data_IF_416587275736
#
_entry.id   IF_416587275736
#
_cell.length_a   1.000
_cell.length_b   1.000
_cell.length_c   1.000
_cell.angle_alpha   90.00
_cell.angle_beta   90.00
_cell.angle_gamma   90.00
#
_symmetry.space_group_name_H-M   'P 1'
#
loop_
_entity.id
_entity.type
_entity.pdbx_description
1 polymer ?
#
# COMPACT_ATOMS: atom_id res chain seq x y z
N UNK A 1 12.38 12.66 40.48
CA UNK A 1 12.47 10.83 40.68
C UNK A 1 12.44 10.65 39.06
N UNK A 2 13.75 10.00 39.22
CA UNK A 2 14.39 9.13 37.98
C UNK A 2 13.47 8.26 37.94
N UNK A 3 12.79 8.10 36.45
CA UNK A 3 12.43 7.20 36.24
C UNK A 3 13.26 6.23 34.96
N UNK A 4 13.59 5.62 35.93
CA UNK A 4 14.61 4.16 34.81
C UNK A 4 13.99 3.96 33.84
N UNK A 5 13.73 4.45 32.66
CA UNK A 5 13.64 4.34 31.38
C UNK A 5 14.44 2.72 30.79
N UNK A 6 13.65 1.92 30.83
CA UNK A 6 13.98 0.38 29.90
C UNK A 6 14.21 0.72 28.48
N UNK A 7 15.36 0.12 28.29
CA UNK A 7 15.96 0.49 26.83
C UNK A 7 14.72 0.13 25.91
N UNK A 8 14.60 0.77 24.88
CA UNK A 8 13.62 0.67 23.58
C UNK A 8 13.96 -0.75 23.10
N UNK A 9 14.74 -1.34 23.31
CA UNK A 9 15.17 -2.97 23.14
C UNK A 9 14.34 -3.98 24.40
N UNK A 10 14.05 -3.71 25.19
CA UNK A 10 13.97 -4.69 26.46
C UNK A 10 11.81 -4.18 26.40
N UNK A 11 11.66 -3.03 26.35
CA UNK A 11 9.92 -2.77 25.77
C UNK A 11 9.56 -3.61 24.05
N UNK A 12 10.55 -3.82 23.12
CA UNK A 12 10.24 -4.32 22.10
C UNK A 12 10.15 -6.15 22.63
N UNK A 13 11.01 -5.95 23.28
CA UNK A 13 11.06 -7.98 23.94
C UNK A 13 9.70 -8.08 24.64
N UNK A 14 9.25 -7.40 25.70
CA UNK A 14 7.96 -7.60 26.66
C UNK A 14 7.07 -7.29 25.32
N UNK A 15 6.86 -6.49 24.57
CA UNK A 15 5.62 -6.79 23.55
C UNK A 15 5.82 -7.94 22.34
N UNK A 16 6.95 -8.36 22.55
CA UNK A 16 7.44 -9.73 21.43
C UNK A 16 7.35 -10.84 22.21
N UNK A 17 6.40 -11.11 22.86
CA UNK A 17 5.01 -12.11 23.50
C UNK A 17 3.49 -11.96 23.22
N UNK A 18 3.58 -11.01 22.67
CA UNK A 18 2.44 -10.69 22.13
C UNK A 18 2.76 -10.41 20.06
N UNK A 19 3.66 -10.50 19.91
CA UNK A 19 3.93 -10.45 18.38
C UNK A 19 4.62 -12.16 18.02
N UNK A 20 4.84 -12.68 19.05
CA UNK A 20 5.17 -14.14 18.57
C UNK A 20 6.31 -13.94 17.10
N UNK A 21 7.09 -13.39 17.43
CA UNK A 21 8.98 -13.26 16.45
C UNK A 21 9.56 -14.12 17.28
N UNK A 22 10.46 -14.89 16.86
CA UNK A 22 11.02 -16.14 17.50
C UNK A 22 12.73 -15.19 17.65
N UNK A 23 12.93 -15.02 19.28
CA UNK A 23 14.32 -14.87 19.83
C UNK A 23 15.42 -15.15 18.62
N UNK A 24 15.70 -16.42 17.80
CA UNK A 24 16.37 -16.34 16.83
C UNK A 24 16.40 -15.78 15.67
N UNK A 25 15.19 -14.98 15.52
CA UNK A 25 15.03 -14.28 14.36
C UNK A 25 15.62 -12.73 14.58
N UNK A 26 15.06 -12.18 15.95
CA UNK A 26 15.66 -11.11 16.68
C UNK A 26 16.84 -10.86 16.42
N UNK A 27 17.76 -11.88 17.03
CA UNK A 27 19.19 -12.10 17.09
C UNK A 27 19.78 -12.17 15.63
N UNK A 28 19.46 -12.04 14.86
CA UNK A 28 19.87 -12.57 13.10
C UNK A 28 19.99 -11.14 13.18
N UNK A 29 19.12 -10.29 13.17
CA UNK A 29 18.71 -8.48 12.30
C UNK A 29 18.90 -7.74 13.81
N UNK A 30 19.43 -8.32 15.05
CA UNK A 30 19.86 -6.99 15.58
C UNK A 30 21.48 -7.07 15.56
N UNK A 31 22.12 -5.43 15.88
CA UNK A 31 23.41 -5.36 16.15
C UNK A 31 24.18 -4.40 14.51
N UNK A 32 25.03 -3.85 14.95
CA UNK A 32 25.79 -3.08 13.85
C UNK A 32 26.36 -4.27 12.83
N UNK A 33 25.86 -4.25 11.78
CA UNK A 33 26.44 -5.09 10.79
C UNK A 33 27.20 -3.93 9.40
N UNK A 34 28.17 -4.55 8.65
CA UNK A 34 28.79 -4.02 7.45
C UNK A 34 27.50 -4.68 6.87
N UNK A 35 27.38 -3.75 5.63
CA UNK A 35 26.30 -3.80 4.61
C UNK A 35 26.34 -5.27 3.92
N UNK A 36 27.96 -5.85 3.82
CA UNK A 36 27.75 -7.23 3.06
C UNK A 36 27.35 -8.18 4.43
N UNK A 37 27.50 -8.20 5.75
CA UNK A 37 27.27 -8.92 6.39
C UNK A 37 25.60 -8.85 6.60
N UNK A 38 25.59 -7.63 6.30
CA UNK A 38 23.74 -7.48 6.65
C UNK A 38 22.64 -8.29 5.17
N UNK A 39 23.54 -7.86 4.16
CA UNK A 39 22.97 -8.76 3.24
C UNK A 39 22.94 -10.49 2.84
N UNK A 40 24.01 -10.71 3.45
CA UNK A 40 24.50 -12.49 3.97
C UNK A 40 23.38 -12.85 4.92
N UNK A 41 23.13 -11.71 5.67
CA UNK A 41 22.16 -12.43 6.60
C UNK A 41 20.95 -12.64 6.25
N UNK A 42 20.20 -12.09 5.54
CA UNK A 42 19.00 -11.70 4.13
C UNK A 42 18.57 -13.78 3.84
N UNK A 43 20.06 -15.01 3.77
CA UNK A 43 19.72 -16.05 3.21
C UNK A 43 19.40 -16.74 4.91
N UNK A 44 19.51 -16.26 6.46
CA UNK A 44 18.84 -16.51 7.29
C UNK A 44 18.07 -17.03 7.87
N UNK A 45 17.23 -15.72 6.47
CA UNK A 45 15.22 -15.40 6.94
C UNK A 45 15.06 -16.39 6.56
N UNK A 46 13.86 -16.73 7.44
CA UNK A 46 12.76 -17.56 6.70
C UNK A 46 11.63 -16.77 6.10
N UNK A 47 11.69 -15.67 4.67
CA UNK A 47 10.57 -15.11 4.36
C UNK A 47 9.00 -15.41 4.31
N UNK A 48 8.77 -16.57 4.70
CA UNK A 48 7.47 -16.93 4.83
C UNK A 48 6.66 -16.47 6.22
N UNK A 49 7.55 -15.91 7.41
CA UNK A 49 7.35 -15.78 8.30
C UNK A 49 5.52 -16.58 9.13
N UNK A 50 5.83 -18.08 8.90
CA UNK A 50 4.64 -19.08 9.41
C UNK A 50 4.36 -18.58 11.19
N UNK A 51 3.17 -18.60 10.87
CA UNK A 51 2.54 -18.00 12.19
C UNK A 51 2.76 -17.17 12.91
N UNK A 52 3.52 -16.26 12.49
CA UNK A 52 3.75 -15.14 13.08
C UNK A 52 2.63 -13.82 12.99
N UNK A 53 2.30 -12.72 13.81
CA UNK A 53 1.84 -12.18 13.75
C UNK A 53 1.59 -10.72 13.35
N UNK A 54 0.66 -10.38 12.61
CA UNK A 54 0.86 -9.27 11.44
C UNK A 54 -0.12 -8.28 11.80
N UNK A 55 -0.77 -8.53 12.73
CA UNK A 55 -1.89 -7.90 13.44
C UNK A 55 -1.82 -7.04 14.65
N UNK A 56 -1.00 -5.87 15.20
CA UNK A 56 -0.81 -4.92 16.09
C UNK A 56 -0.55 -3.44 16.16
N UNK A 57 -0.70 -3.13 17.06
CA UNK A 57 -1.11 -1.27 17.11
C UNK A 57 -1.66 -0.80 16.11
N UNK A 58 -1.39 -0.19 15.32
CA UNK A 58 -1.86 1.20 14.34
C UNK A 58 -1.82 -0.06 13.02
N UNK A 59 -1.42 -1.33 12.79
CA UNK A 59 -1.73 -2.18 11.51
C UNK A 59 -3.13 -2.74 11.42
N UNK A 60 -3.70 -2.46 12.61
CA UNK A 60 -5.05 -3.28 13.05
C UNK A 60 -5.98 -2.06 12.75
N UNK A 61 -5.62 -0.81 12.10
CA UNK A 61 -6.82 0.37 11.86
C UNK A 61 -7.63 0.44 10.69
N UNK A 62 -7.51 -0.41 9.88
CA UNK A 62 -8.36 -0.62 8.47
C UNK A 62 -7.70 -1.76 7.98
N UNK A 63 -8.99 -2.33 7.48
CA UNK A 63 -8.56 -3.22 6.45
C UNK A 63 -8.42 -2.62 4.94
N UNK A 64 -7.22 -3.18 4.68
CA UNK A 64 -6.61 -2.83 3.72
C UNK A 64 -6.25 -3.97 2.35
N UNK A 65 -6.63 -4.12 0.87
CA UNK A 65 -5.98 -5.22 0.76
C UNK A 65 -4.62 -5.48 0.08
N UNK A 66 -4.09 -6.39 -0.35
CA UNK A 66 -2.63 -6.57 -0.98
C UNK A 66 -2.03 -5.74 -0.24
N UNK A 67 -1.71 -6.09 1.19
CA UNK A 67 -0.70 -5.78 2.08
C UNK A 67 0.63 -6.44 1.91
N UNK A 68 1.90 -5.92 2.03
CA UNK A 68 3.07 -6.87 2.59
C UNK A 68 2.94 -7.12 3.91
N UNK A 69 3.55 -7.76 4.73
CA UNK A 69 3.76 -8.10 6.10
C UNK A 69 4.41 -7.35 6.79
N UNK A 70 4.07 -6.75 7.92
CA UNK A 70 5.15 -5.61 8.87
C UNK A 70 6.79 -6.09 8.69
N UNK A 71 6.72 -7.46 8.81
CA UNK A 71 8.26 -8.31 9.16
C UNK A 71 9.11 -8.04 7.78
N UNK A 72 8.77 -8.00 6.90
CA UNK A 72 9.59 -7.33 5.65
C UNK A 72 10.09 -5.93 5.80
N UNK A 73 9.32 -5.05 6.01
CA UNK A 73 9.70 -3.69 6.05
C UNK A 73 10.89 -3.72 7.44
N UNK A 74 10.25 -4.40 8.71
CA UNK A 74 10.88 -4.30 9.87
C UNK A 74 12.57 -5.14 9.56
N UNK A 75 12.56 -5.78 8.80
CA UNK A 75 13.64 -6.56 8.37
C UNK A 75 14.79 -5.54 7.72
N UNK A 76 14.37 -5.13 6.78
CA UNK A 76 15.36 -4.31 6.28
C UNK A 76 15.52 -2.99 6.73
N UNK A 77 14.58 -2.18 7.06
CA UNK A 77 14.58 -1.29 8.49
C UNK A 77 15.87 -1.64 9.06
N UNK A 78 15.71 -2.65 10.72
CA UNK A 78 16.71 -3.55 10.99
C UNK A 78 17.95 -3.19 10.39
N UNK A 79 18.44 -4.13 9.53
CA UNK A 79 19.86 -4.07 8.42
C UNK A 79 20.41 -3.30 7.98
N UNK A 80 19.61 -2.28 7.10
CA UNK A 80 20.07 -1.07 6.15
C UNK A 80 20.35 0.36 7.05
N UNK A 81 19.34 0.24 8.12
CA UNK A 81 19.28 1.84 8.49
C UNK A 81 19.63 1.91 10.23
N UNK A 82 20.23 2.99 10.46
CA UNK A 82 19.91 3.70 11.38
C UNK A 82 19.30 4.46 11.87
N UNK A 83 19.31 4.80 13.20
CA UNK A 83 18.04 5.97 13.77
C UNK A 83 18.52 7.56 13.37
N UNK A 84 17.16 8.17 12.67
CA UNK A 84 16.98 8.96 12.01
C UNK A 84 17.27 9.12 10.54
N UNK A 85 17.91 7.59 10.19
CA UNK A 85 17.91 7.62 8.66
C UNK A 85 16.55 7.68 7.94
N UNK A 86 16.63 7.97 6.64
CA UNK A 86 15.59 8.22 6.05
C UNK A 86 14.63 6.89 5.23
N UNK A 87 13.46 6.37 5.70
CA UNK A 87 13.10 5.54 4.80
C UNK A 87 11.94 5.88 4.08
N UNK A 88 11.84 5.46 2.48
CA UNK A 88 10.90 5.56 1.71
C UNK A 88 9.84 4.34 1.17
N UNK A 89 9.02 4.60 1.45
CA UNK A 89 8.09 3.71 0.45
C UNK A 89 7.28 4.67 -0.41
N UNK A 90 7.43 4.62 -1.71
CA UNK A 90 7.23 5.16 -3.00
C UNK A 90 5.57 5.32 -3.41
N UNK A 91 5.34 4.16 -2.88
CA UNK A 91 3.33 3.83 -3.04
C UNK A 91 3.23 3.20 -1.73
N UNK A 92 3.43 3.78 -1.08
CA UNK A 92 3.12 3.51 0.37
C UNK A 92 1.68 2.39 1.45
N UNK A 93 0.50 2.14 0.31
CA UNK A 93 -0.64 1.99 0.52
C UNK A 93 -1.20 2.67 1.87
N UNK A 94 -1.62 1.61 2.67
CA UNK A 94 -1.80 2.19 4.62
C UNK A 94 -0.23 1.90 5.00
N UNK A 95 0.46 1.91 4.36
CA UNK A 95 2.01 2.92 4.96
C UNK A 95 2.58 1.39 6.18
N UNK A 96 2.46 0.48 5.90
CA UNK A 96 3.44 -0.88 6.86
C UNK A 96 4.41 -0.54 6.41
N UNK A 97 5.30 0.01 5.96
CA UNK A 97 6.81 0.23 5.96
C UNK A 97 6.97 1.83 7.05
N UNK A 98 5.98 2.55 6.95
CA UNK A 98 5.93 4.09 7.65
C UNK A 98 6.20 3.58 9.30
N UNK A 99 4.76 2.67 9.70
CA UNK A 99 4.67 2.32 11.03
C UNK A 99 6.03 1.44 11.36
N UNK A 100 6.41 0.62 10.43
CA UNK A 100 7.49 0.18 11.20
C UNK A 100 8.81 0.91 11.41
N UNK A 101 8.83 2.32 10.46
CA UNK A 101 9.96 3.05 10.31
C UNK A 101 9.90 3.59 11.69
N UNK A 102 8.12 4.38 12.04
CA UNK A 102 8.14 4.86 13.38
C UNK A 102 8.28 4.23 14.55
N UNK A 103 8.26 2.95 14.58
CA UNK A 103 7.89 2.28 15.90
C UNK A 103 9.57 1.78 15.94
N UNK A 104 10.63 1.77 14.86
CA UNK A 104 12.00 1.53 15.39
C UNK A 104 12.83 3.00 15.25
N UNK A 105 11.92 4.37 15.45
CA UNK A 105 12.88 5.71 15.26
C UNK A 105 13.75 6.13 14.20
N UNK A 106 12.87 5.59 13.22
CA UNK A 106 13.98 6.20 11.79
C UNK A 106 12.54 7.19 11.79
N UNK A 107 13.32 8.13 10.31
CA UNK A 107 12.49 9.14 9.29
C UNK A 107 11.71 8.35 8.64
N UNK A 108 10.73 8.58 8.34
CA UNK A 108 10.14 7.74 6.74
C UNK A 108 9.43 9.25 6.10
N UNK A 109 9.26 8.95 4.89
CA UNK A 109 8.54 9.48 3.37
C UNK A 109 7.60 8.34 3.06
N UNK A 110 6.20 8.23 2.85
CA UNK A 110 5.58 7.45 2.07
C UNK A 110 4.84 8.85 1.17
N UNK A 111 4.63 8.28 0.39
CA UNK A 111 4.13 8.45 -1.28
C UNK A 111 3.08 7.49 -1.94
N UNK A 112 1.73 7.92 -2.01
CA UNK A 112 0.76 6.81 -2.47
C UNK A 112 -0.32 7.94 -3.05
N UNK A 113 -0.67 7.63 -4.67
CA UNK A 113 -1.64 8.31 -5.35
C UNK A 113 -2.83 8.32 -4.80
N UNK A 114 -3.54 7.35 -4.16
CA UNK A 114 -4.83 6.73 -3.35
C UNK A 114 -5.19 7.71 -1.85
N UNK A 115 -5.53 8.94 -2.19
CA UNK A 115 -5.88 10.05 -0.84
C UNK A 115 -6.28 9.07 0.31
N UNK A 116 -7.09 7.91 0.05
CA UNK A 116 -7.47 6.96 1.66
C UNK A 116 -6.16 6.59 2.29
N UNK A 117 -5.54 6.04 1.18
CA UNK A 117 -4.30 5.17 1.65
C UNK A 117 -3.39 6.05 2.09
N UNK A 118 -2.87 7.28 1.96
CA UNK A 118 -2.13 8.55 2.77
C UNK A 118 -2.61 8.83 4.37
N UNK A 119 -4.10 9.12 4.31
CA UNK A 119 -5.12 9.51 5.41
C UNK A 119 -4.64 7.99 5.86
N UNK A 120 -5.05 7.29 5.75
CA UNK A 120 -4.70 5.52 6.76
C UNK A 120 -3.33 5.93 7.34
N UNK A 121 -2.38 5.61 6.38
CA UNK A 121 -1.04 6.02 6.18
C UNK A 121 -0.38 7.26 7.76
N UNK A 122 -1.22 8.29 7.28
CA UNK A 122 -0.86 9.26 8.19
C UNK A 122 -1.10 8.83 9.63
N UNK A 123 -2.47 8.56 9.91
CA UNK A 123 -3.10 8.12 11.33
C UNK A 123 -2.40 7.57 12.05
N UNK A 124 -1.85 6.19 11.02
CA UNK A 124 -1.28 5.19 11.71
C UNK A 124 0.44 5.81 11.94
N UNK A 125 0.60 6.63 12.37
CA UNK A 125 1.83 7.31 12.09
C UNK A 125 2.12 8.40 12.91
N UNK A 126 0.43 8.80 13.37
CA UNK A 126 0.72 10.26 13.90
C UNK A 126 -0.05 9.73 15.45
N UNK A 127 0.97 10.10 16.53
CA UNK A 127 0.63 9.98 18.40
C UNK A 127 -0.46 11.12 18.63
N UNK A 128 -1.86 11.53 19.19
CA UNK A 128 -2.35 12.14 19.95
C UNK A 128 -2.36 11.64 20.80
N UNK A 129 -1.97 13.33 21.55
CA UNK A 129 -2.29 13.66 23.34
C UNK A 129 -3.31 12.83 23.93
N UNK A 130 -3.35 12.12 24.98
CA UNK A 130 -4.64 11.60 25.41
C UNK A 130 -5.80 12.60 26.25
N UNK A 131 -5.32 13.72 26.19
CA UNK A 131 -5.97 14.91 26.63
C UNK A 131 -7.20 15.38 25.17
N UNK A 132 -6.62 15.24 24.11
CA UNK A 132 -7.08 15.65 22.99
C UNK A 132 -8.63 14.33 22.55
N UNK A 133 -8.05 13.04 23.09
CA UNK A 133 -9.16 11.96 22.93
C UNK A 133 -10.51 12.61 23.39
N UNK A 134 -10.65 13.43 24.67
CA UNK A 134 -11.99 13.63 25.43
C UNK A 134 -12.49 14.66 24.33
N UNK A 135 -11.91 15.24 23.72
CA UNK A 135 -12.78 16.42 22.77
C UNK A 135 -13.47 15.41 21.76
N UNK A 136 -13.01 14.25 20.80
CA UNK A 136 -14.03 13.72 19.97
C UNK A 136 -14.67 12.48 20.91
N UNK A 137 -14.36 12.24 22.06
CA UNK A 137 -15.60 11.48 23.42
C UNK A 137 -16.54 12.70 23.38
N UNK A 138 -16.45 13.84 23.41
CA UNK A 138 -17.44 14.75 23.94
C UNK A 138 -18.50 14.71 22.86
N UNK A 139 -17.75 14.79 21.51
CA UNK A 139 -18.54 15.12 20.31
C UNK A 139 -19.23 14.15 20.04
N UNK A 140 -19.03 13.19 20.18
CA UNK A 140 -19.52 11.36 20.36
C UNK A 140 -20.84 11.68 21.37
N UNK A 141 -20.48 11.84 22.42
CA UNK A 141 -21.70 11.74 23.72
C UNK A 141 -22.85 13.10 23.23
N UNK A 142 -22.36 14.50 22.52
CA UNK A 142 -23.52 15.12 21.87
C UNK A 142 -23.93 14.79 20.94
N UNK A 143 -23.20 14.33 19.93
CA UNK A 143 -23.99 13.65 18.57
C UNK A 143 -25.41 12.33 19.26
N UNK A 144 -24.92 11.33 20.07
CA UNK A 144 -26.12 10.84 21.01
C UNK A 144 -27.26 11.33 20.94
N UNK A 145 -27.23 12.72 21.58
CA UNK A 145 -28.39 13.66 22.35
C UNK A 145 -28.89 14.33 21.06
N UNK A 146 -28.63 14.46 19.93
CA UNK A 146 -29.73 15.22 18.93
C UNK A 146 -29.93 14.08 17.58
N UNK A 147 -30.52 13.83 17.19
CA UNK A 147 -31.09 13.18 15.96
C UNK A 147 -31.95 13.56 15.30
N UNK A 148 -32.19 14.71 14.85
CA UNK A 148 -32.93 15.32 13.89
C UNK A 148 -32.58 15.35 12.67
N UNK A 149 -33.42 14.39 12.12
CA UNK A 149 -32.97 13.98 10.22
C UNK A 149 -33.38 15.32 9.58
N UNK A 150 -32.35 15.67 9.13
CA UNK A 150 -32.64 16.85 7.79
C UNK A 150 -32.99 15.90 6.35
N UNK A 151 -34.25 15.75 6.54
CA UNK A 151 -34.91 14.97 5.00
C UNK A 151 -34.56 15.75 3.58
N UNK A 152 -34.47 16.26 3.62
CA UNK A 152 -34.36 17.19 2.35
C UNK A 152 -32.66 16.66 2.05
N UNK A 153 -31.33 16.85 2.68
CA UNK A 153 -30.08 16.51 2.63
C UNK A 153 -29.53 15.09 2.35
N UNK A 154 -30.54 14.54 2.77
CA UNK A 154 -30.50 12.83 2.99
C UNK A 154 -31.18 12.41 1.49
N UNK A 155 -32.10 13.29 0.69
CA UNK A 155 -32.56 12.62 -0.46
C UNK A 155 -31.59 13.75 -1.86
N UNK A 156 -31.40 14.68 -1.69
CA UNK A 156 -30.19 14.88 -2.49
C UNK A 156 -29.56 13.49 -2.51
N UNK A 157 -28.22 13.29 -1.68
CA UNK A 157 -27.50 12.86 -1.29
C UNK A 157 -28.06 10.83 -2.20
N UNK A 158 -29.01 10.86 -1.97
CA UNK A 158 -29.65 9.43 -2.29
C UNK A 158 -29.34 9.64 -4.14
N UNK A 159 -29.87 10.61 -4.62
CA UNK A 159 -29.78 10.85 -6.42
C UNK A 159 -28.42 10.71 -6.91
N UNK A 160 -27.77 11.41 -5.78
CA UNK A 160 -26.04 11.61 -6.38
C UNK A 160 -24.99 10.80 -5.88
N UNK A 161 -25.77 9.11 -5.35
CA UNK A 161 -24.91 7.96 -5.14
C UNK A 161 -24.97 7.06 -6.72
N UNK A 162 -23.80 6.84 -6.83
CA UNK A 162 -22.80 5.85 -7.86
C UNK A 162 -23.76 4.66 -8.30
N UNK A 163 -24.67 4.59 -9.53
CA UNK A 163 -25.87 3.70 -9.72
C UNK A 163 -24.97 2.32 -9.84
N UNK A 164 -25.28 1.39 -8.51
CA UNK A 164 -24.88 0.07 -8.61
C UNK A 164 -25.95 -0.67 -7.53
N UNK A 165 -26.01 -1.82 -7.55
CA UNK A 165 -27.06 -3.15 -6.86
C UNK A 165 -26.69 -2.83 -5.33
N UNK A 166 -25.65 -1.43 -4.83
CA UNK A 166 -25.57 -1.64 -3.52
C UNK A 166 -26.21 -0.26 -2.94
N UNK A 167 -27.14 0.41 -3.63
CA UNK A 167 -27.74 1.57 -3.27
C UNK A 167 -28.90 0.86 -2.34
N UNK A 168 -29.39 -0.26 -2.05
CA UNK A 168 -30.20 -1.09 -1.22
C UNK A 168 -29.14 -1.02 0.10
N UNK A 169 -28.14 -0.35 0.11
CA UNK A 169 -27.25 -0.79 1.51
C UNK A 169 -27.06 0.78 2.14
N UNK A 170 -26.99 2.02 1.50
CA UNK A 170 -27.38 3.35 1.69
C UNK A 170 -28.44 3.54 2.10
N UNK A 171 -29.93 3.37 3.01
CA UNK A 171 -30.80 3.86 2.69
C UNK A 171 -30.83 4.83 3.68
N UNK A 172 -32.36 5.97 3.77
CA UNK A 172 -32.45 6.99 4.02
C UNK A 172 -31.59 7.20 5.38
N UNK A 173 -31.91 5.94 6.49
CA UNK A 173 -31.79 5.81 7.96
C UNK A 173 -30.07 5.81 8.15
N UNK A 174 -29.53 5.18 7.26
CA UNK A 174 -27.88 4.69 7.24
C UNK A 174 -27.17 5.72 6.83
N UNK A 175 -28.14 6.70 5.79
CA UNK A 175 -27.30 7.62 5.16
C UNK A 175 -27.26 9.12 6.38
N UNK A 176 -28.55 9.24 6.79
CA UNK A 176 -28.83 9.96 7.63
C UNK A 176 -27.49 9.92 9.30
N UNK A 177 -27.32 9.28 9.93
CA UNK A 177 -26.16 8.32 10.58
C UNK A 177 -25.03 8.66 10.12
N UNK A 178 -24.44 8.47 8.70
CA UNK A 178 -23.35 8.55 8.20
C UNK A 178 -23.25 10.23 8.08
N UNK A 179 -23.87 11.06 7.65
CA UNK A 179 -23.75 12.23 7.66
C UNK A 179 -24.02 13.25 9.26
N UNK A 180 -24.81 12.31 10.31
CA UNK A 180 -24.54 13.02 11.56
C UNK A 180 -23.12 12.73 11.72
N UNK A 181 -22.21 11.34 11.69
CA UNK A 181 -20.47 11.03 12.13
C UNK A 181 -19.95 12.54 11.44
N UNK A 182 -20.61 12.80 9.90
CA UNK A 182 -19.29 13.51 9.27
C UNK A 182 -19.25 14.55 9.36
N UNK A 183 -20.96 15.35 10.38
CA UNK A 183 -21.14 16.44 10.41
C UNK A 183 -20.14 16.92 12.11
N UNK A 184 -20.24 16.03 12.74
CA UNK A 184 -19.79 15.66 14.00
C UNK A 184 -17.81 16.13 13.61
N UNK A 185 -18.20 15.07 12.98
CA UNK A 185 -15.95 15.42 12.21
C UNK A 185 -15.55 16.45 11.71
N UNK A 186 -16.19 17.49 10.77
CA UNK A 186 -16.20 18.89 10.29
C UNK A 186 -16.31 19.63 11.44
N UNK A 187 -16.99 19.74 12.72
CA UNK A 187 -17.08 20.78 13.75
C UNK A 187 -15.35 20.50 14.44
N UNK A 188 -15.31 19.10 14.02
CA UNK A 188 -13.46 19.13 15.18
C UNK A 188 -12.39 19.69 14.19
N UNK A 189 -12.67 19.82 12.72
CA UNK A 189 -11.58 20.30 11.74
C UNK A 189 -11.80 21.61 12.39
N UNK A 190 -13.12 22.10 12.50
CA UNK A 190 -13.36 23.57 12.24
C UNK A 190 -12.80 24.30 13.41
N UNK A 191 -12.77 23.77 14.57
CA UNK A 191 -12.29 23.97 15.72
C UNK A 191 -11.17 23.67 15.65
N UNK A 192 -10.43 23.48 15.11
CA UNK A 192 -8.79 23.00 14.42
C UNK A 192 -7.96 21.85 14.97
N UNK A 193 -8.85 20.83 15.94
CA UNK A 193 -8.65 19.93 15.96
C UNK A 193 -7.96 18.78 15.23
N UNK A 194 -7.05 19.04 14.37
CA UNK A 194 -6.84 18.43 12.94
C UNK A 194 -6.63 16.59 13.01
N UNK A 195 -5.61 16.41 14.11
CA UNK A 195 -5.01 15.04 13.90
C UNK A 195 -6.03 14.11 14.58
N UNK A 196 -6.94 14.85 15.45
CA UNK A 196 -7.96 14.42 15.78
C UNK A 196 -9.45 14.00 14.83
N UNK A 197 -9.37 14.87 14.17
CA UNK A 197 -10.03 14.86 12.46
C UNK A 197 -9.78 13.89 11.82
N UNK A 198 -8.60 13.60 11.12
CA UNK A 198 -8.11 12.64 10.41
C UNK A 198 -8.10 11.03 10.96
N UNK A 199 -8.10 11.32 12.68
CA UNK A 199 -8.10 9.95 13.46
C UNK A 199 -9.63 9.45 13.49
N UNK A 200 -10.65 10.84 13.26
CA UNK A 200 -11.87 10.77 13.33
C UNK A 200 -12.23 10.16 11.76
N UNK A 201 -11.63 10.33 10.73
CA UNK A 201 -11.91 10.05 9.50
C UNK A 201 -11.91 8.84 9.05
N UNK A 202 -10.34 7.91 9.84
CA UNK A 202 -10.58 6.63 9.68
C UNK A 202 -11.05 5.61 9.98
N UNK A 203 -11.42 6.59 11.49
CA UNK A 203 -12.75 5.72 12.23
C UNK A 203 -13.63 5.03 11.11
N UNK A 204 -14.20 6.35 10.79
CA UNK A 204 -15.05 6.81 10.02
C UNK A 204 -15.44 5.85 8.73
N UNK A 205 -13.93 5.90 8.08
CA UNK A 205 -13.85 4.93 6.79
C UNK A 205 -13.88 3.70 7.23
N UNK A 206 -13.22 2.79 8.57
CA UNK A 206 -12.89 1.72 8.56
C UNK A 206 -14.75 1.09 9.01
N UNK A 207 -15.82 2.03 9.70
CA UNK A 207 -16.80 1.89 9.53
C UNK A 207 -17.91 1.48 8.43
N UNK A 208 -17.29 2.06 7.74
CA UNK A 208 -18.07 2.66 5.93
C UNK A 208 -17.71 0.86 5.42
N UNK A 209 -16.15 0.95 5.55
CA UNK A 209 -16.17 -0.72 5.13
C UNK A 209 -16.51 -1.70 5.90
N UNK A 210 -16.44 -1.98 6.95
CA UNK A 210 -17.50 -2.89 7.97
C UNK A 210 -18.92 -2.96 7.18
N UNK A 211 -19.28 -1.98 7.34
CA UNK A 211 -20.92 -1.75 6.44
C UNK A 211 -21.00 -2.28 5.45
N UNK A 212 -20.14 -1.46 4.52
CA UNK A 212 -20.59 -2.62 2.98
C UNK A 212 -20.02 -4.03 3.00
N UNK A 213 -19.24 -4.86 3.93
CA UNK A 213 -18.91 -6.67 3.97
C UNK A 213 -20.01 -7.00 4.38
N UNK A 214 -20.58 -6.27 5.39
CA UNK A 214 -21.85 -7.23 6.42
C UNK A 214 -22.69 -7.05 5.83
N UNK A 215 -23.25 -5.60 5.09
CA UNK A 215 -24.65 -5.61 4.61
C UNK A 215 -25.58 -4.66 5.99
N UNK A 216 -26.50 -5.00 5.50
CA UNK A 216 -27.80 -4.63 6.07
C UNK A 216 -27.94 -4.74 7.43
N UNK A 217 -28.28 -3.59 8.38
CA UNK A 217 -28.51 -3.78 9.69
C UNK A 217 -27.32 -3.75 10.77
N UNK A 218 -26.43 -3.44 10.41
CA UNK A 218 -25.18 -2.45 11.22
C UNK A 218 -26.03 -1.15 11.69
N UNK A 219 -25.44 -1.42 13.15
CA UNK A 219 -25.42 -0.66 14.14
C UNK A 219 -24.34 0.44 13.80
N UNK A 220 -24.48 1.59 13.22
CA UNK A 220 -23.19 2.50 12.47
C UNK A 220 -22.37 3.33 13.18
N UNK A 221 -23.31 3.93 14.25
CA UNK A 221 -23.08 4.75 15.08
C UNK A 221 -22.53 3.80 16.44
N UNK A 222 -22.73 2.71 17.10
CA UNK A 222 -22.12 2.32 17.93
C UNK A 222 -20.60 1.19 17.76
N UNK A 223 -20.81 1.19 15.81
CA UNK A 223 -19.17 0.17 15.28
C UNK A 223 -17.86 1.61 15.15
N UNK A 224 -18.87 2.92 14.74
CA UNK A 224 -17.81 3.79 14.77
C UNK A 224 -17.57 4.11 16.16
N UNK A 225 -17.83 4.11 17.29
CA UNK A 225 -17.73 4.26 18.52
C UNK A 225 -16.64 3.41 18.72
N UNK A 226 -17.01 2.21 18.90
CA UNK A 226 -15.79 0.76 18.73
C UNK A 226 -14.54 0.67 18.17
N UNK A 227 -14.69 1.52 16.77
CA UNK A 227 -13.51 1.77 16.18
C UNK A 227 -12.58 2.73 16.98
N UNK A 228 -13.69 3.84 17.22
CA UNK A 228 -12.64 5.48 17.64
C UNK A 228 -12.09 4.64 18.89
N UNK A 229 -12.85 3.91 20.51
CA UNK A 229 -12.08 3.45 21.27
C UNK A 229 -11.31 2.66 21.17
N UNK A 230 -11.62 1.45 20.10
CA UNK A 230 -10.03 0.48 20.13
C UNK A 230 -9.03 1.37 19.28
N UNK A 231 -9.23 1.53 18.17
CA UNK A 231 -8.02 2.90 17.68
C UNK A 231 -7.20 3.67 18.67
N UNK A 232 -7.54 3.91 19.49
CA UNK A 232 -7.49 5.08 20.86
C UNK A 232 -6.25 4.50 21.62
N UNK A 233 -7.20 3.18 22.16
CA UNK A 233 -6.34 2.11 22.92
C UNK A 233 -4.76 1.56 22.54
N UNK A 234 -4.78 1.20 20.90
CA UNK A 234 -4.01 0.93 20.29
C UNK A 234 -2.41 1.83 19.73
N UNK A 235 -3.39 3.30 20.04
CA UNK A 235 -2.19 4.56 19.86
C UNK A 235 -1.94 5.16 21.31
N UNK A 236 -2.39 4.87 21.98
CA UNK A 236 -1.99 5.11 23.30
C UNK A 236 -0.86 3.65 24.04
N UNK A 237 -1.07 2.39 23.69
CA UNK A 237 -0.35 1.73 23.96
C UNK A 237 1.57 1.75 22.86
N UNK A 238 0.71 2.38 21.83
CA UNK A 238 1.95 2.59 21.04
C UNK A 238 2.66 3.58 21.41
N UNK A 239 2.25 4.62 22.02
CA UNK A 239 2.93 5.81 22.31
C UNK A 239 3.78 5.19 24.10
N UNK A 240 3.36 4.52 24.06
CA UNK A 240 4.43 3.22 25.71
C UNK A 240 5.66 3.12 24.70
N UNK A 241 5.77 2.68 23.56
CA UNK A 241 6.37 1.84 23.07
C UNK A 241 7.44 2.61 22.63
N UNK A 242 7.57 3.85 21.51
CA UNK A 242 7.27 4.71 20.62
C UNK A 242 8.73 5.81 21.94
N UNK A 243 10.15 5.18 22.22
CA UNK A 243 11.14 5.50 22.99
C UNK A 243 11.45 7.05 22.43
N UNK A 244 11.32 7.22 21.02
CA UNK A 244 11.55 8.76 20.39
C UNK A 244 10.59 9.06 19.27
N UNK A 245 9.73 10.24 19.04
CA UNK A 245 9.26 10.72 18.40
C UNK A 245 10.30 10.83 17.11
N UNK A 246 10.11 9.96 15.61
CA UNK A 246 10.46 10.33 14.32
C UNK A 246 9.73 10.76 13.64
N UNK A 247 10.08 11.93 12.82
CA UNK A 247 9.43 12.55 10.90
C UNK A 247 9.38 11.72 10.26
N UNK A 248 7.75 11.48 10.10
CA UNK A 248 7.10 10.76 9.22
C UNK A 248 6.60 11.70 8.36
N UNK A 249 6.98 11.88 6.75
CA UNK A 249 5.68 12.76 5.87
C UNK A 249 5.20 11.52 5.23
N UNK A 250 3.81 11.77 4.57
CA UNK A 250 3.20 11.82 3.95
C UNK A 250 2.32 12.24 2.80
N UNK A 251 2.52 11.82 1.69
CA UNK A 251 2.25 12.47 0.22
C UNK A 251 1.38 11.83 -0.35
N UNK A 252 0.47 13.02 -0.95
CA UNK A 252 -0.54 12.25 -2.13
C UNK A 252 0.32 12.93 -3.48
N UNK A 253 0.91 11.45 -3.85
CA UNK A 253 1.43 12.34 -5.09
C UNK A 253 2.07 11.14 -5.76
N UNK A 254 2.35 11.05 -7.18
CA UNK A 254 2.44 10.09 -8.43
C UNK A 254 3.85 9.92 -8.09
N UNK A 255 3.79 8.29 -7.65
CA UNK A 255 5.44 7.18 -8.31
C UNK A 255 6.60 7.98 -9.03
N UNK A 256 5.96 7.82 -10.16
CA UNK A 256 6.48 8.18 -11.96
C UNK A 256 6.81 9.26 -11.56
N UNK A 257 6.83 10.59 -10.34
CA UNK A 257 7.44 11.73 -10.32
C UNK A 257 7.56 12.41 -9.10
N UNK A 258 8.66 11.66 -8.05
CA UNK A 258 8.67 11.89 -6.91
C UNK A 258 8.62 13.27 -6.58
N UNK A 259 7.92 14.26 -5.11
CA UNK A 259 8.31 14.94 -4.87
C UNK A 259 9.34 15.56 -3.71
N UNK A 260 10.29 14.51 -4.06
CA UNK A 260 11.35 14.68 -3.30
C UNK A 260 12.90 14.79 -3.49
N UNK A 261 13.73 15.09 -2.74
CA UNK A 261 15.11 15.44 -3.43
C UNK A 261 16.10 14.54 -3.62
N UNK A 262 16.46 14.76 -4.70
CA UNK A 262 17.59 13.66 -5.28
C UNK A 262 18.94 13.09 -3.95
N UNK A 263 19.17 11.86 -3.59
CA UNK A 263 20.06 11.37 -2.77
C UNK A 263 19.75 11.58 -1.65
N UNK A 264 18.60 11.86 -1.02
CA UNK A 264 18.01 12.13 0.17
C UNK A 264 17.48 11.19 1.01
N UNK A 265 17.48 9.45 0.83
CA UNK A 265 16.71 8.59 1.55
C UNK A 265 17.99 7.59 1.31
N UNK A 266 17.54 6.70 2.63
CA UNK A 266 18.72 5.77 3.02
C UNK A 266 18.41 4.28 2.47
N UNK A 267 17.20 4.49 2.28
CA UNK A 267 16.51 2.81 2.49
C UNK A 267 15.51 3.33 1.60
N UNK A 268 14.69 2.54 0.50
CA UNK A 268 13.65 2.04 -0.32
C UNK A 268 12.78 0.64 0.29
N UNK A 269 11.68 0.32 0.68
CA UNK A 269 11.04 -1.16 1.02
C UNK A 269 9.45 -0.29 0.22
N UNK A 270 9.15 -1.29 -0.25
CA UNK A 270 7.78 -0.91 -0.81
C UNK A 270 7.16 -2.04 -1.66
N UNK A 271 5.74 -2.33 -1.53
CA UNK A 271 5.14 -3.42 -2.51
C UNK A 271 4.52 -2.64 -3.49
N UNK A 272 4.98 -2.67 -4.99
CA UNK A 272 3.95 -1.75 -5.87
C UNK A 272 2.56 -2.23 -5.80
N UNK A 273 1.55 -1.82 -6.58
CA UNK A 273 0.40 -2.77 -7.22
C UNK A 273 1.10 -4.08 -8.32
N UNK A 274 -0.16 -5.31 -7.95
CA UNK A 274 0.73 -5.59 -8.90
C UNK A 274 -0.53 -5.76 -10.22
N UNK A 275 0.18 -6.26 -11.58
CA UNK A 275 -0.63 -6.03 -12.69
C UNK A 275 -1.68 -6.86 -13.28
N UNK A 276 -3.19 -6.06 -13.01
CA UNK A 276 -4.42 -6.84 -13.35
C UNK A 276 -4.71 -7.81 -11.99
N UNK A 277 -4.90 -7.21 -11.05
CA UNK A 277 -4.56 -8.06 -9.06
C UNK A 277 -5.71 -7.33 -8.86
N UNK A 278 -5.47 -5.80 -8.54
CA UNK A 278 -6.51 -5.42 -8.01
C UNK A 278 -7.28 -3.98 -8.65
N UNK A 279 -8.63 -3.48 -8.70
CA UNK A 279 -8.97 -2.27 -8.73
C UNK A 279 -9.03 -1.55 -7.30
N UNK A 280 -8.07 -0.55 -7.04
CA UNK A 280 -8.26 -0.03 -5.76
C UNK A 280 -9.18 0.91 -5.67
N UNK A 281 -9.10 2.14 -6.60
CA UNK A 281 -10.58 3.01 -6.64
C UNK A 281 -11.84 2.29 -6.70
N UNK A 282 -12.02 1.03 -7.22
CA UNK A 282 -13.33 0.09 -6.90
C UNK A 282 -13.53 -0.05 -5.72
N UNK A 283 -12.47 -0.58 -5.23
CA UNK A 283 -12.62 -1.47 -3.84
C UNK A 283 -12.46 -0.49 -2.07
N UNK A 284 -12.09 0.60 -2.83
CA UNK A 284 -12.44 1.98 -2.23
C UNK A 284 -13.15 3.59 -2.20
N UNK A 285 -14.31 2.77 -3.68
CA UNK A 285 -14.92 3.80 -3.95
C UNK A 285 -15.93 4.64 -3.17
N UNK A 286 -16.36 3.57 -1.80
CA UNK A 286 -17.97 4.48 -1.15
C UNK A 286 -16.62 5.04 -0.03
N UNK A 287 -15.78 4.23 0.47
CA UNK A 287 -14.98 5.10 1.65
C UNK A 287 -14.66 6.42 1.23
N UNK A 288 -14.18 6.44 0.05
CA UNK A 288 -13.62 8.11 -0.68
C UNK A 288 -14.75 8.51 -0.80
N UNK A 289 -16.01 8.29 -1.73
CA UNK A 289 -17.18 9.04 -1.57
C UNK A 289 -17.46 10.03 -0.38
N UNK A 290 -17.82 8.84 1.51
CA UNK A 290 -18.24 9.71 2.10
C UNK A 290 -17.21 10.45 2.65
N UNK A 291 -16.02 10.10 2.62
CA UNK A 291 -14.80 11.10 2.90
C UNK A 291 -14.54 12.24 1.79
N UNK A 292 -15.06 12.48 0.93
CA UNK A 292 -15.20 13.70 -0.10
C UNK A 292 -13.98 13.53 -1.10
N UNK A 293 -13.28 12.55 -1.05
CA UNK A 293 -12.40 11.98 -2.18
C UNK A 293 -12.70 11.99 -3.59
N UNK A 294 -11.55 12.22 -4.35
CA UNK A 294 -11.88 12.55 -5.93
C UNK A 294 -11.30 10.58 -6.44
N UNK A 295 -12.23 9.78 -6.30
CA UNK A 295 -12.20 8.24 -6.93
C UNK A 295 -11.49 8.52 -7.89
N UNK A 296 -12.16 9.42 -8.67
CA UNK A 296 -11.91 9.39 -10.60
C UNK A 296 -10.62 9.86 -11.07
N UNK A 297 -10.25 10.53 -10.35
CA UNK A 297 -8.63 11.17 -10.29
C UNK A 297 -8.18 9.72 -10.04
N UNK A 298 -7.92 9.31 -8.97
CA UNK A 298 -7.41 7.77 -9.06
C UNK A 298 -7.58 6.69 -9.59
N UNK A 299 -9.04 6.61 -10.24
CA UNK A 299 -8.98 5.84 -11.37
C UNK A 299 -8.07 6.08 -12.33
N UNK A 300 -7.79 6.97 -12.99
CA UNK A 300 -7.18 7.66 -14.36
C UNK A 300 -5.70 7.37 -13.82
N UNK A 301 -5.35 7.88 -12.89
CA UNK A 301 -3.81 7.23 -12.15
C UNK A 301 -3.23 6.29 -12.05
N UNK A 302 -3.99 5.28 -11.43
CA UNK A 302 -3.76 3.94 -10.50
C UNK A 302 -3.40 3.43 -11.98
N UNK A 303 -2.00 2.63 -11.36
CA UNK A 303 -1.03 1.48 -11.76
C UNK A 303 -1.60 0.01 -11.96
N UNK A 304 -1.76 -0.55 -12.74
CA UNK A 304 -2.28 -1.45 -12.91
C UNK A 304 -3.35 -1.92 -12.63
N UNK A 305 -4.26 -0.89 -12.54
CA UNK A 305 -5.95 -1.18 -12.58
C UNK A 305 -6.32 -1.63 -13.80
N UNK A 306 -7.28 -2.87 -13.50
CA UNK A 306 -8.29 -3.32 -14.49
C UNK A 306 -9.48 -2.83 -15.50
N UNK A 307 -9.57 -1.48 -14.86
CA UNK A 307 -10.78 -0.79 -15.20
C UNK A 307 -10.59 0.29 -16.18
N UNK A 308 -10.38 -0.31 -17.42
CA UNK A 308 -10.43 0.60 -18.62
C UNK A 308 -11.15 -1.06 -19.95
N UNK A 309 -12.20 -0.34 -20.20
CA UNK A 309 -12.39 -0.84 -21.16
C UNK A 309 -11.56 -1.36 -22.37
N UNK A 310 -10.06 -1.71 -22.08
CA UNK A 310 -9.30 -1.65 -23.07
C UNK A 310 -9.51 -3.05 -23.63
N UNK A 311 -10.03 -3.47 -25.06
CA UNK A 311 -10.07 -4.01 -26.27
C UNK A 311 -8.87 -5.28 -26.25
N UNK A 312 -7.94 -4.80 -26.00
CA UNK A 312 -6.75 -5.69 -25.92
C UNK A 312 -5.85 -5.02 -24.70
N UNK A 313 -6.03 -6.37 -23.52
CA UNK A 313 -5.71 -6.07 -22.41
C UNK A 313 -4.09 -6.42 -22.68
N UNK A 314 -3.23 -6.85 -23.19
CA UNK A 314 -1.76 -6.69 -23.41
C UNK A 314 -1.09 -5.55 -23.44
N UNK A 315 -1.87 -4.32 -23.79
CA UNK A 315 -1.63 -2.68 -23.86
C UNK A 315 -1.24 -2.43 -21.95
N UNK A 316 -2.21 -2.88 -21.13
CA UNK A 316 -2.59 -2.51 -19.84
C UNK A 316 -0.55 -2.98 -19.26
N UNK A 317 -0.40 -4.39 -19.75
CA UNK A 317 0.96 -4.68 -19.34
C UNK A 317 2.79 -4.10 -20.08
N UNK A 318 1.95 -2.71 -21.23
CA UNK A 318 2.92 -2.02 -21.69
C UNK A 318 2.72 -0.68 -20.61
N UNK A 319 1.66 -0.43 -21.00
CA UNK A 319 1.42 0.83 -19.53
C UNK A 319 2.07 0.21 -18.11
N UNK A 320 2.14 -0.92 -17.68
CA UNK A 320 2.25 -1.26 -16.31
C UNK A 320 3.77 -1.33 -16.15
N UNK A 321 4.23 -1.97 -17.46
CA UNK A 321 5.83 -2.09 -17.33
C UNK A 321 6.70 -0.45 -17.38
N UNK A 322 6.06 0.63 -18.26
CA UNK A 322 6.80 1.88 -18.30
C UNK A 322 6.14 2.54 -17.09
N UNK A 323 5.17 2.45 -16.44
CA UNK A 323 4.57 2.98 -15.30
C UNK A 323 5.56 3.04 -13.89
N UNK A 324 5.99 1.24 -14.09
CA UNK A 324 7.11 0.81 -12.76
C UNK A 324 8.37 1.25 -13.25
N UNK A 325 9.03 1.22 -14.75
CA UNK A 325 10.49 1.45 -15.25
C UNK A 325 10.55 3.05 -14.73
N UNK A 326 9.45 3.83 -14.77
CA UNK A 326 9.66 5.27 -14.56
C UNK A 326 9.47 5.76 -12.99
N UNK A 327 8.89 4.69 -12.35
CA UNK A 327 8.76 4.64 -10.68
C UNK A 327 10.44 4.34 -10.71
N UNK A 328 10.80 3.19 -10.85
CA UNK A 328 12.14 2.97 -10.60
C UNK A 328 13.40 3.73 -11.27
N UNK A 329 13.26 4.53 -12.00
CA UNK A 329 14.31 5.58 -12.32
C UNK A 329 14.29 6.88 -11.07
N UNK A 330 12.63 7.05 -10.31
CA UNK A 330 12.24 7.99 -9.51
C UNK A 330 12.92 7.52 -8.49
N UNK A 331 12.87 6.29 -7.90
CA UNK A 331 13.63 5.82 -6.63
C UNK A 331 15.03 5.77 -7.19
N UNK A 332 15.86 5.44 -7.80
CA UNK A 332 17.57 5.51 -8.21
C UNK A 332 17.39 7.08 -7.87
N UNK A 333 16.97 8.16 -8.19
CA UNK A 333 17.08 9.44 -8.24
C UNK A 333 17.50 9.76 -6.73
N UNK A 334 15.92 9.82 -6.07
CA UNK A 334 16.16 9.85 -4.50
C UNK A 334 16.83 8.86 -3.74
N UNK A 335 17.20 8.01 -3.82
CA UNK A 335 17.73 6.83 -3.26
C UNK A 335 19.62 7.27 -2.93
N UNK A 336 19.98 7.45 -1.87
CA UNK A 336 21.42 7.31 -1.43
C UNK A 336 22.40 6.39 -2.54
N UNK A 337 23.63 6.81 -3.00
CA UNK A 337 24.14 6.35 -3.79
C UNK A 337 24.55 5.08 -2.93
N UNK A 338 24.80 3.67 -3.34
CA UNK A 338 25.14 2.13 -2.02
C UNK A 338 24.66 1.86 -1.28
N UNK A 339 23.01 2.54 -1.29
CA UNK A 339 21.97 1.82 -0.55
C UNK A 339 21.17 1.19 -1.53
N UNK A 340 20.05 0.54 -0.39
CA UNK A 340 19.32 -0.37 -0.91
C UNK A 340 18.17 -0.36 -1.27
N UNK A 341 17.28 -0.78 -2.44
CA UNK A 341 15.97 -0.68 -3.14
C UNK A 341 15.38 -2.33 -2.72
N UNK A 342 14.49 -2.45 -1.76
CA UNK A 342 13.85 -3.45 -2.00
C UNK A 342 12.13 -3.43 -2.28
N UNK A 343 12.12 -4.14 -2.97
CA UNK A 343 10.64 -4.33 -3.89
C UNK A 343 9.94 -5.33 -3.71
N UNK A 344 9.18 -5.78 -3.33
CA UNK A 344 7.82 -6.70 -2.74
C UNK A 344 6.78 -7.21 -3.80
N UNK A 345 6.76 -8.29 -4.85
CA UNK A 345 6.19 -8.34 -5.74
C UNK A 345 5.53 -9.61 -6.03
N UNK A 346 4.44 -9.83 -6.42
CA UNK A 346 3.61 -10.73 -6.94
C UNK A 346 3.44 -11.25 -8.30
N UNK A 347 3.45 -12.68 -8.70
CA UNK A 347 3.38 -13.17 -10.20
C UNK A 347 1.50 -12.46 -10.03
N UNK A 348 1.66 -12.08 -11.97
CA UNK A 348 0.26 -12.41 -11.82
C UNK A 348 -0.54 -13.09 -13.11
N UNK A 349 -1.41 -12.71 -13.37
CA UNK A 349 -2.06 -13.64 -15.17
C UNK A 349 -3.03 -12.33 -15.59
N UNK A 350 -2.03 -12.58 -16.93
CA UNK A 350 -3.23 -11.79 -17.45
C UNK A 350 -3.14 -12.69 -19.11
N UNK A 351 -5.00 -12.85 -19.29
CA UNK A 351 -4.85 -13.58 -20.76
C UNK A 351 -4.70 -14.78 -20.56
N UNK A 352 -4.51 -15.45 -19.53
CA UNK A 352 -4.13 -16.81 -19.13
C UNK A 352 -2.77 -17.01 -19.60
N UNK A 353 -2.20 -15.43 -19.46
CA UNK A 353 -0.01 -16.15 -19.34
C UNK A 353 -0.04 -15.18 -18.22
N UNK A 354 1.19 -16.16 -18.02
CA UNK A 354 2.17 -15.67 -16.73
C UNK A 354 2.70 -14.50 -16.56
N UNK A 355 3.02 -13.43 -15.47
CA UNK A 355 3.62 -12.33 -15.45
C UNK A 355 4.66 -12.37 -14.01
N UNK A 356 5.49 -12.54 -14.52
CA UNK A 356 6.68 -12.46 -13.57
C UNK A 356 7.01 -11.36 -13.83
N UNK A 357 6.60 -10.39 -12.96
CA UNK A 357 6.74 -8.79 -12.70
C UNK A 357 8.26 -8.38 -12.06
N UNK A 358 8.84 -9.69 -11.10
CA UNK A 358 10.49 -9.47 -10.59
C UNK A 358 11.27 -9.59 -11.91
N UNK A 359 11.42 -10.54 -12.84
CA UNK A 359 11.94 -10.85 -14.00
C UNK A 359 12.18 -9.38 -14.51
N UNK A 360 11.17 -8.40 -14.85
CA UNK A 360 10.81 -7.09 -15.77
C UNK A 360 11.65 -6.27 -15.03
N UNK A 361 11.62 -5.97 -14.04
CA UNK A 361 12.44 -5.49 -12.51
C UNK A 361 13.93 -5.41 -12.84
N UNK A 362 14.26 -6.52 -12.62
CA UNK A 362 15.58 -7.43 -12.85
C UNK A 362 16.43 -6.63 -14.09
N UNK A 363 15.68 -7.25 -14.86
CA UNK A 363 15.96 -6.29 -16.47
C UNK A 363 16.36 -5.13 -16.56
N UNK A 364 15.06 -4.09 -15.81
CA UNK A 364 15.55 -2.66 -15.89
C UNK A 364 16.67 -2.46 -15.22
N UNK A 365 17.41 -2.73 -13.80
CA UNK A 365 17.69 -2.46 -13.27
C UNK A 365 19.26 -1.81 -13.72
N UNK A 366 19.50 -2.73 -14.23
CA UNK A 366 21.23 -1.92 -14.72
C UNK A 366 21.25 -0.52 -15.34
N UNK A 367 20.13 -0.22 -16.28
CA UNK A 367 19.71 0.49 -17.78
C UNK A 367 19.67 1.75 -16.82
N UNK A 368 19.15 1.89 -15.49
CA UNK A 368 18.91 2.91 -14.76
C UNK A 368 20.07 2.71 -13.26
N UNK A 369 21.05 2.44 -13.13
CA UNK A 369 22.22 2.52 -11.87
C UNK A 369 21.21 2.14 -10.90
N UNK A 370 20.71 0.58 -11.36
CA UNK A 370 20.39 -0.16 -9.94
C UNK A 370 21.58 -1.99 -10.41
N UNK A 371 21.96 -1.82 -9.40
CA UNK A 371 22.48 -3.42 -9.74
C UNK A 371 21.59 -4.73 -8.85
N UNK A 372 21.12 -5.34 -9.46
CA UNK A 372 20.02 -6.66 -8.72
C UNK A 372 21.13 -7.12 -8.27
N UNK A 373 21.07 -7.76 -6.38
CA UNK A 373 21.62 -8.55 -6.12
C UNK A 373 20.92 -9.62 -5.64
N UNK A 374 19.75 -9.76 -5.22
CA UNK A 374 19.24 -11.35 -4.97
C UNK A 374 17.50 -11.00 -4.69
N UNK A 375 17.14 -12.37 -5.11
CA UNK A 375 15.55 -12.57 -5.23
C UNK A 375 15.31 -13.23 -4.28
N UNK A 376 14.24 -13.24 -3.45
CA UNK A 376 14.16 -14.55 -2.26
C UNK A 376 12.57 -14.65 -2.82
N UNK A 377 12.33 -15.69 -2.68
CA UNK A 377 10.87 -16.72 -2.97
C UNK A 377 9.83 -16.54 -1.60
N UNK A 378 9.17 -16.11 -1.33
CA UNK A 378 8.25 -16.41 -0.50
C UNK A 378 6.70 -17.05 -0.23
N UNK A 379 6.33 -18.28 -0.07
CA UNK A 379 4.44 -18.16 -0.19
C UNK A 379 3.98 -17.23 0.89
N UNK A 380 2.48 -16.99 0.76
CA UNK A 380 1.79 -16.44 1.12
C UNK A 380 1.00 -17.09 1.92
N UNK A 381 0.96 -16.98 2.97
CA UNK A 381 -0.04 -17.03 3.85
C UNK A 381 -1.64 -17.20 3.85
N UNK A 382 -2.17 -18.33 3.05
CA UNK A 382 -4.04 -17.61 2.29
C UNK A 382 -4.78 -17.87 3.28
N UNK A 383 -4.45 -18.10 4.78
CA UNK A 383 -5.38 -18.16 5.67
C UNK A 383 -6.04 -16.35 6.25
N UNK A 384 -4.67 -15.58 5.79
CA UNK A 384 -4.53 -14.05 6.28
C UNK A 384 -5.50 -13.45 5.75
N UNK A 385 -6.19 -12.55 6.36
CA UNK A 385 -7.54 -12.03 5.59
C UNK A 385 -7.16 -10.44 4.69
N UNK A 386 -5.50 -10.80 4.49
CA UNK A 386 -5.15 -9.45 2.97
C UNK A 386 -5.19 -10.12 1.56
N UNK A 387 -5.88 -11.52 1.43
CA UNK A 387 -5.76 -12.40 0.27
C UNK A 387 -7.71 -11.93 -0.01
N UNK A 388 -8.35 -10.81 -0.72
CA UNK A 388 -9.11 -11.37 -0.94
C UNK A 388 -9.73 -12.50 -1.59
N UNK A 389 -10.60 -13.27 -1.23
CA UNK A 389 -11.22 -14.41 -1.81
C UNK A 389 -11.68 -14.57 -3.63
N UNK A 390 -11.61 -13.35 -4.22
CA UNK A 390 -11.94 -13.04 -5.25
C UNK A 390 -10.77 -12.23 -6.23
N UNK A 391 -9.87 -11.54 -5.29
CA UNK A 391 -8.53 -10.84 -5.99
C UNK A 391 -7.88 -12.38 -6.60
N UNK A 392 -7.57 -12.60 -7.69
CA UNK A 392 -6.79 -13.75 -7.75
C UNK A 392 -5.73 -14.72 -6.79
N UNK A 393 -5.67 -15.51 -7.28
CA UNK A 393 -5.16 -16.40 -5.98
C UNK A 393 -3.50 -16.59 -6.28
N UNK A 394 -2.60 -15.20 -5.89
CA UNK A 394 -1.25 -14.81 -5.73
C UNK A 394 -0.72 -15.64 -4.64
N UNK A 395 -0.60 -16.58 -4.79
CA UNK A 395 0.32 -17.67 -3.55
C UNK A 395 1.42 -17.53 -3.24
N UNK A 396 1.72 -16.82 -4.15
CA UNK A 396 3.80 -16.78 -4.54
C UNK A 396 4.42 -14.93 -4.52
N UNK A 397 5.34 -14.77 -3.49
CA UNK A 397 5.97 -13.39 -3.69
C UNK A 397 7.37 -13.14 -3.90
N UNK A 398 7.92 -12.31 -4.45
CA UNK A 398 9.08 -12.23 -4.74
C UNK A 398 10.15 -11.07 -3.72
N UNK A 399 10.83 -10.94 -3.47
CA UNK A 399 11.30 -10.05 -2.48
C UNK A 399 12.45 -9.50 -3.37
N UNK A 400 12.87 -8.77 -4.19
CA UNK A 400 13.71 -7.85 -5.33
C UNK A 400 14.60 -7.08 -4.55
N UNK A 401 16.32 -7.56 -4.24
CA UNK A 401 16.29 -6.35 -3.98
C UNK A 401 17.49 -5.88 -4.77
N UNK A 402 17.70 -4.40 -4.77
CA UNK A 402 18.69 -3.68 -5.92
C UNK A 402 19.57 -3.03 -4.40
N UNK A 403 20.38 -2.43 -5.24
CA UNK A 403 21.56 -1.45 -4.69
C UNK A 403 21.77 -0.24 -6.00
N UNK A 404 21.42 0.22 -5.21
CA UNK A 404 22.44 1.95 -6.37
C UNK A 404 23.42 1.41 -6.57
N UNK A 405 24.07 1.65 -7.61
CA UNK A 405 25.60 2.12 -8.02
C UNK A 405 25.93 2.64 -8.54
N UNK A 406 25.00 3.89 -9.42
CA UNK A 406 25.02 4.90 -10.20
C UNK A 406 23.94 5.86 -10.41
N UNK A 407 23.90 6.84 -10.33
CA UNK A 407 22.43 8.03 -10.50
C UNK A 407 22.22 7.14 -12.10
N UNK A 408 20.82 7.38 -12.15
CA UNK A 408 20.24 6.70 -13.64
C UNK A 408 20.76 8.02 -14.70
N UNK A 409 21.31 7.42 -15.71
CA UNK A 409 21.65 8.33 -17.16
C UNK A 409 20.24 8.89 -17.77
N UNK A 410 19.31 8.03 -17.38
CA UNK A 410 17.85 8.35 -18.26
C UNK A 410 17.26 8.94 -16.94
N UNK A 411 15.63 9.74 -17.51
CA UNK A 411 14.98 10.94 -16.86
C UNK A 411 13.87 9.76 -16.79
N UNK A 412 13.01 9.86 -15.64
CA UNK A 412 11.53 9.21 -15.85
C UNK A 412 10.84 9.74 -16.95
N UNK A 413 10.90 10.96 -17.16
CA UNK A 413 10.30 11.92 -18.61
C UNK A 413 10.82 11.28 -20.14
N UNK A 414 11.80 10.27 -20.18
CA UNK A 414 12.54 9.97 -21.19
C UNK A 414 11.64 8.79 -21.92
N UNK A 415 10.54 9.11 -22.73
CA UNK A 415 9.36 8.19 -23.65
C UNK A 415 10.23 7.63 -24.51
N UNK A 416 10.89 7.94 -24.90
CA UNK A 416 11.59 7.14 -26.06
C UNK A 416 12.26 6.09 -25.49
N UNK A 417 13.52 6.41 -24.47
CA UNK A 417 14.08 5.11 -23.58
C UNK A 417 13.12 4.14 -23.39
N UNK A 418 12.06 4.69 -22.42
CA UNK A 418 10.89 3.88 -21.89
C UNK A 418 10.04 2.82 -22.77
N UNK A 419 9.65 3.36 -23.95
CA UNK A 419 9.27 2.84 -24.79
C UNK A 419 10.38 1.43 -25.36
N UNK A 420 11.60 1.77 -25.72
CA UNK A 420 11.97 0.99 -26.14
C UNK A 420 12.57 0.12 -25.14
N UNK A 421 12.67 0.23 -23.60
CA UNK A 421 13.29 -0.52 -22.68
C UNK A 421 11.83 -1.51 -22.93
N UNK A 422 10.48 -1.03 -22.84
CA UNK A 422 9.18 -2.02 -22.54
C UNK A 422 8.90 -2.91 -24.06
N UNK A 423 9.25 -1.93 -25.31
CA UNK A 423 9.07 -2.90 -26.20
C UNK A 423 10.37 -3.97 -26.19
N UNK A 424 11.38 -4.22 -25.87
CA UNK A 424 12.63 -5.28 -25.25
C UNK A 424 11.85 -6.35 -25.00
N UNK A 425 11.32 -5.88 -23.79
CA UNK A 425 10.53 -7.07 -22.56
C UNK A 425 8.96 -8.02 -23.52
N UNK A 426 8.25 -6.70 -24.07
CA UNK A 426 7.24 -7.72 -24.62
C UNK A 426 7.29 -8.15 -25.79
N UNK A 427 8.24 -7.93 -26.54
CA UNK A 427 9.20 -8.88 -27.54
C UNK A 427 9.59 -10.22 -26.86
N UNK A 428 10.35 -10.31 -25.85
CA UNK A 428 10.65 -11.05 -25.06
C UNK A 428 9.58 -12.32 -24.40
N UNK A 429 8.34 -11.20 -23.86
CA UNK A 429 7.32 -11.92 -23.32
C UNK A 429 6.84 -12.57 -24.61
N UNK A 430 6.67 -12.23 -25.77
CA UNK A 430 6.15 -12.50 -27.26
C UNK A 430 6.40 -14.00 -27.38
N UNK A 431 7.93 -13.75 -27.62
CA UNK A 431 8.21 -15.03 -27.51
C UNK A 431 8.26 -16.38 -27.00
N UNK A 432 8.32 -15.85 -25.40
CA UNK A 432 7.56 -17.03 -24.09
C UNK A 432 6.00 -17.53 -24.76
N UNK A 433 5.99 -16.81 -25.00
CA UNK A 433 4.39 -17.02 -25.46
C UNK A 433 4.05 -17.91 -26.52
N UNK A 434 4.74 -17.41 -27.81
CA UNK A 434 4.99 -18.66 -29.05
C UNK A 434 5.43 -19.67 -28.49
N UNK A 435 6.14 -19.94 -27.73
CA UNK A 435 6.65 -21.32 -27.09
C UNK A 435 6.19 -22.56 -26.24
N UNK A 436 5.55 -21.22 -25.23
CA UNK A 436 4.36 -22.10 -24.06
C UNK A 436 3.52 -21.30 -23.74
N UNK A 437 1.82 -21.51 -25.00
CA UNK A 437 0.85 -20.48 -24.25
C UNK A 437 0.59 -20.72 -23.48
N UNK A 438 -0.72 -20.29 -22.80
CA UNK A 438 -1.68 -20.46 -21.63
C UNK A 438 -0.68 -20.91 -20.05
N UNK A 439 0.20 -20.11 -19.84
CA UNK A 439 1.59 -20.62 -19.11
C UNK A 439 0.88 -20.68 -17.33
N UNK A 440 -0.49 -19.63 -17.10
CA UNK A 440 -1.23 -19.31 -16.28
C UNK A 440 -2.37 -20.23 -15.73
N UNK A 441 -3.07 -20.85 -17.04
CA UNK A 441 -3.92 -21.31 -16.88
C UNK A 441 -4.29 -22.14 -15.39
N UNK A 442 -5.88 -21.44 -14.80
CA UNK A 442 -6.27 -22.26 -13.64
C UNK A 442 -7.78 -22.68 -13.56
N UNK A 443 -7.93 -23.50 -13.70
CA UNK A 443 -9.71 -23.96 -13.66
C UNK A 443 -10.03 -24.02 -14.79
N UNK A 444 -10.33 -22.46 -15.70
CA UNK A 444 -10.74 -22.66 -16.83
C UNK A 444 -10.06 -23.23 -17.82
N UNK A 445 -10.03 -23.96 -18.43
CA UNK A 445 -9.70 -24.41 -19.94
C UNK A 445 -9.84 -23.30 -21.45
N UNK A 446 -8.85 -22.77 -21.88
CA UNK A 446 -9.48 -21.50 -23.07
C UNK A 446 -8.76 -22.33 -24.04
N UNK A 447 -9.74 -22.51 -25.12
CA UNK A 447 -9.23 -22.93 -26.42
C UNK A 447 -7.75 -22.60 -26.96
N UNK A 448 -7.10 -23.83 -27.48
CA UNK A 448 -6.08 -23.68 -28.69
C UNK A 448 -5.58 -22.13 -29.19
N UNK A 449 -6.73 -22.03 -30.12
CA UNK A 449 -6.77 -20.83 -31.17
C UNK A 449 -6.89 -19.61 -30.48
N UNK A 450 -7.91 -19.47 -29.03
CA UNK A 450 -7.38 -18.48 -27.87
C UNK A 450 -6.11 -18.19 -27.76
N UNK A 451 -5.27 -19.15 -27.43
CA UNK A 451 -4.43 -18.96 -26.79
C UNK A 451 -2.98 -18.57 -27.83
N UNK A 452 -3.03 -18.97 -29.00
CA UNK A 452 -2.49 -18.74 -30.18
C UNK A 452 -2.53 -17.25 -30.21
N UNK A 453 -3.46 -16.71 -30.53
CA UNK A 453 -4.21 -15.72 -30.69
C UNK A 453 -3.41 -14.58 -29.71
N UNK A 454 -3.14 -14.64 -28.56
CA UNK A 454 -2.06 -13.63 -27.53
C UNK A 454 -0.83 -13.66 -28.15
N UNK A 455 -0.45 -14.20 -29.28
CA UNK A 455 0.76 -13.44 -29.68
C UNK A 455 0.25 -12.54 -30.63
N UNK A 456 -0.36 -12.33 -31.39
CA UNK A 456 -0.95 -11.33 -32.27
C UNK A 456 -1.47 -10.22 -31.43
N UNK A 457 -2.39 -10.52 -30.48
CA UNK A 457 -2.36 -9.68 -29.49
C UNK A 457 -1.41 -8.41 -28.76
N UNK A 458 -0.30 -9.56 -28.67
CA UNK A 458 0.78 -8.97 -28.03
C UNK A 458 1.55 -8.16 -29.05
N UNK A 459 1.30 -8.64 -30.17
CA UNK A 459 2.43 -7.73 -31.24
C UNK A 459 1.36 -6.63 -31.36
N UNK A 460 0.19 -6.44 -31.36
CA UNK A 460 -0.85 -4.93 -31.44
C UNK A 460 -0.31 -3.90 -30.73
N UNK A 461 -0.05 -4.82 -29.13
CA UNK A 461 0.16 -4.05 -28.20
C UNK A 461 1.99 -3.49 -27.99
N UNK A 462 2.70 -4.06 -28.45
CA UNK A 462 3.88 -3.66 -28.77
C UNK A 462 4.29 -2.64 -30.13
N UNK A 463 3.50 -2.58 -30.89
CA UNK A 463 3.01 -1.40 -32.04
C UNK A 463 2.79 -0.34 -31.44
N UNK A 464 1.84 -0.03 -30.08
CA UNK A 464 0.74 0.79 -29.28
C UNK A 464 1.63 1.41 -28.40
N UNK A 465 3.16 0.75 -28.41
CA UNK A 465 3.93 1.12 -26.96
C UNK A 465 3.12 2.57 -26.70
N UNK A 466 3.80 3.67 -27.78
CA UNK A 466 4.50 5.03 -27.69
C UNK A 466 3.16 5.71 -27.43
N UNK A 467 1.91 5.26 -27.82
CA UNK A 467 1.23 5.91 -27.39
C UNK A 467 0.27 5.53 -25.92
N UNK A 468 0.48 4.32 -25.65
CA UNK A 468 0.01 4.04 -24.08
C UNK A 468 0.62 4.32 -22.96
N UNK A 469 2.13 4.52 -23.37
CA UNK A 469 3.05 4.26 -22.11
C UNK A 469 3.05 6.28 -21.78
N UNK A 470 2.40 7.04 -22.17
CA UNK A 470 2.41 8.21 -22.45
C UNK A 470 1.43 8.82 -20.87
N UNK A 471 1.92 9.33 -20.02
CA UNK A 471 1.26 9.49 -18.95
C UNK A 471 0.27 10.38 -18.78
N UNK A 472 -0.92 9.94 -18.27
CA UNK A 472 -2.53 10.59 -18.26
C UNK A 472 -2.21 11.94 -17.53
N UNK A 473 -2.20 12.78 -18.37
CA UNK A 473 -2.18 14.56 -17.54
C UNK A 473 -3.66 14.64 -17.03
#
# INVERSE_FOLDING_TARGET
>A
MNTTYASSQQLYLDVNDEFSINDEYISIISGNHSKMEALNLLDKIDWDFGGVTTQYLSHKFHSYPARFIPQIPFTFIKLFTKENDVVLDPMCGCGTTLVESFLNGRNSIGNDFNPLATLISKVKTTLIPEADFRYIEKKIFKMKKYLDLDYGRIEERIDNLPNRNISKIFNKTIIGKLETIKEMLLEIKDENYNDVYDFGRVAFSATIWSLVENGNGMDVENTFIKKVQFMKKELLEMAKIVSRQSYTKVMQGDARKLEIDDDSVDLIVTSPPYVNALDYYRTHMYNMLWLEMDFGLLKKHEIGGHSHFIMNRFRLLSEYLADMLRSMIEMNRVLKNGKICAIVVGNSSLEYELIESHKYFESFAKDIGFEHFKTFFRNIDKSRKYTSANIGQIDDEFIVIFQKVSDSKVSANDDDFIAQAVKKQMETFREQIRKNPGTSIRGKKPTKARLLNNVERISFAIDTIQQDIKIKG
#
